data_IF_957921263399
#
_entry.id   IF_957921263399
#
_cell.length_a   1.000
_cell.length_b   1.000
_cell.length_c   1.000
_cell.angle_alpha   90.00
_cell.angle_beta   90.00
_cell.angle_gamma   90.00
#
_symmetry.space_group_name_H-M   'P 1'
#
loop_
_entity.id
_entity.type
_entity.pdbx_description
1 polymer ?
#
# COMPACT_ATOMS: atom_id res chain seq x y z
N UNK A 1 -31.59 42.48 -31.04
CA UNK A 1 -31.42 42.15 -29.31
C UNK A 1 -30.87 40.24 -29.48
N UNK A 2 -29.79 40.14 -30.18
CA UNK A 2 -29.27 38.65 -30.07
C UNK A 2 -27.75 38.53 -29.19
N UNK A 3 -26.69 39.86 -29.31
CA UNK A 3 -25.69 39.78 -28.91
C UNK A 3 -25.44 39.42 -27.38
N UNK A 4 -26.17 39.10 -26.51
CA UNK A 4 -26.23 39.47 -24.48
C UNK A 4 -26.75 38.45 -24.18
N UNK A 5 -27.19 36.96 -24.93
CA UNK A 5 -27.05 35.89 -24.57
C UNK A 5 -25.83 34.91 -25.31
N UNK A 6 -25.33 34.86 -26.25
CA UNK A 6 -23.93 34.38 -26.37
C UNK A 6 -22.64 34.32 -25.26
N UNK A 7 -22.71 35.90 -24.50
CA UNK A 7 -21.42 35.91 -23.72
C UNK A 7 -21.63 35.38 -22.60
N UNK A 8 -22.76 34.89 -22.38
CA UNK A 8 -23.22 33.74 -20.90
C UNK A 8 -23.15 32.15 -21.41
N UNK A 9 -23.22 31.76 -22.17
CA UNK A 9 -22.79 30.76 -22.62
C UNK A 9 -21.73 30.00 -22.73
N UNK A 10 -20.71 31.23 -23.23
CA UNK A 10 -18.87 30.96 -23.18
C UNK A 10 -18.53 30.86 -21.83
N UNK A 11 -18.88 31.39 -20.79
CA UNK A 11 -18.40 31.51 -19.57
C UNK A 11 -18.75 29.82 -18.75
N UNK A 12 -20.25 29.22 -19.66
CA UNK A 12 -20.81 28.36 -18.80
C UNK A 12 -20.20 26.96 -19.52
N UNK A 13 -19.68 26.91 -20.84
CA UNK A 13 -18.94 25.99 -21.35
C UNK A 13 -17.15 26.11 -20.84
N UNK A 14 -16.97 26.79 -19.73
CA UNK A 14 -15.65 26.88 -18.97
C UNK A 14 -15.42 26.78 -18.14
N UNK A 15 -16.76 26.64 -17.42
CA UNK A 15 -16.76 27.00 -15.76
C UNK A 15 -17.09 25.57 -15.26
N UNK A 16 -17.80 24.63 -16.25
CA UNK A 16 -18.42 23.21 -15.66
C UNK A 16 -17.13 22.65 -15.58
N UNK A 17 -16.25 22.25 -16.56
CA UNK A 17 -14.75 21.60 -16.70
C UNK A 17 -14.02 22.02 -16.05
N UNK A 18 -13.67 23.58 -15.43
CA UNK A 18 -12.93 24.03 -14.30
C UNK A 18 -13.66 23.88 -12.63
N UNK A 19 -14.47 23.58 -12.70
CA UNK A 19 -15.73 23.73 -11.65
C UNK A 19 -15.67 22.08 -11.14
N UNK A 20 -15.30 21.06 -12.21
CA UNK A 20 -15.27 19.76 -11.84
C UNK A 20 -13.62 19.35 -11.42
N UNK A 21 -12.91 19.95 -12.03
CA UNK A 21 -11.09 20.17 -12.11
C UNK A 21 -10.90 20.30 -10.59
N UNK A 22 -11.39 21.64 -9.73
CA UNK A 22 -11.49 22.01 -8.76
C UNK A 22 -11.75 20.76 -7.22
N UNK A 23 -13.43 21.02 -7.81
CA UNK A 23 -14.23 19.82 -6.76
C UNK A 23 -13.32 18.35 -7.10
N UNK A 24 -12.76 18.37 -8.04
CA UNK A 24 -11.58 16.65 -7.77
C UNK A 24 -10.72 17.08 -7.35
N UNK A 25 -9.74 17.85 -7.55
CA UNK A 25 -8.59 17.95 -6.62
C UNK A 25 -9.05 18.43 -5.27
N UNK A 26 -9.93 19.00 -4.96
CA UNK A 26 -9.95 19.16 -3.21
C UNK A 26 -10.86 18.22 -2.88
N UNK A 27 -12.04 17.18 -3.27
CA UNK A 27 -12.50 16.29 -2.84
C UNK A 27 -11.21 15.10 -2.79
N UNK A 28 -10.89 15.04 -3.75
CA UNK A 28 -9.68 13.87 -4.02
C UNK A 28 -8.18 14.04 -3.02
N UNK A 29 -7.95 15.18 -3.18
CA UNK A 29 -6.29 15.87 -2.26
C UNK A 29 -6.88 15.95 -0.93
N UNK A 30 -8.48 16.17 -0.55
CA UNK A 30 -8.27 16.32 1.30
C UNK A 30 -9.47 15.65 1.74
N UNK A 31 -10.20 15.20 0.91
CA UNK A 31 -11.57 13.96 1.39
C UNK A 31 -11.32 12.50 1.09
N UNK A 32 -10.06 12.24 0.45
CA UNK A 32 -9.55 11.01 0.01
C UNK A 32 -11.00 9.87 -0.20
N UNK A 33 -12.26 10.41 -0.95
CA UNK A 33 -12.65 9.58 -1.61
C UNK A 33 -12.43 9.29 -3.07
N UNK A 34 -12.05 8.34 -3.70
CA UNK A 34 -12.32 8.18 -4.76
C UNK A 34 -12.96 8.56 -5.99
N UNK A 35 -14.75 8.79 -5.49
CA UNK A 35 -15.65 9.31 -6.51
C UNK A 35 -14.96 10.69 -6.73
N UNK A 36 -14.02 11.18 -6.02
CA UNK A 36 -13.65 13.08 -6.65
C UNK A 36 -12.30 12.67 -7.58
N UNK A 37 -11.71 11.26 -7.61
CA UNK A 37 -10.79 11.44 -8.80
C UNK A 37 -11.68 11.28 -10.36
N UNK A 38 -12.56 10.12 -9.98
CA UNK A 38 -13.47 10.54 -10.98
C UNK A 38 -14.19 11.50 -12.00
N UNK A 39 -14.47 12.47 -10.67
CA UNK A 39 -14.83 13.62 -11.21
C UNK A 39 -13.20 14.94 -11.77
N UNK A 40 -12.31 14.70 -11.02
CA UNK A 40 -11.61 15.37 -11.81
C UNK A 40 -10.71 14.76 -13.12
N UNK A 41 -11.20 13.50 -13.09
CA UNK A 41 -10.68 12.77 -14.94
C UNK A 41 -11.56 13.52 -15.99
N UNK A 42 -12.93 13.60 -15.57
CA UNK A 42 -14.06 14.19 -16.56
C UNK A 42 -13.79 15.12 -16.44
N UNK A 43 -13.61 15.90 -15.66
CA UNK A 43 -13.02 17.98 -15.71
C UNK A 43 -11.89 17.82 -16.52
N UNK A 44 -10.64 17.50 -16.47
CA UNK A 44 -9.31 17.53 -17.18
C UNK A 44 -9.63 17.04 -18.56
N UNK A 45 -10.24 16.11 -18.99
CA UNK A 45 -10.95 15.62 -20.18
C UNK A 45 -11.80 16.42 -20.76
N UNK A 46 -12.77 17.17 -20.37
CA UNK A 46 -13.67 18.49 -20.96
C UNK A 46 -12.73 19.36 -21.13
N UNK A 47 -12.30 19.80 -20.44
CA UNK A 47 -11.13 21.07 -20.85
C UNK A 47 -10.13 20.65 -21.57
N UNK A 48 -9.62 19.80 -21.67
CA UNK A 48 -8.63 19.15 -22.37
C UNK A 48 -9.64 19.44 -24.12
N UNK A 49 -10.55 18.45 -24.20
CA UNK A 49 -11.57 18.56 -25.69
C UNK A 49 -11.86 19.76 -25.73
N UNK A 50 -12.29 20.82 -24.95
CA UNK A 50 -12.90 22.42 -25.40
C UNK A 50 -11.45 23.59 -25.64
N UNK A 51 -10.17 23.02 -25.10
CA UNK A 51 -9.35 24.02 -25.56
C UNK A 51 -8.39 23.09 -27.09
N UNK A 52 -8.71 22.11 -27.23
CA UNK A 52 -8.21 21.46 -28.53
C UNK A 52 -9.20 21.93 -29.38
N UNK A 53 -10.66 21.84 -29.45
CA UNK A 53 -11.77 22.20 -30.26
C UNK A 53 -11.57 23.72 -30.55
N UNK A 54 -10.80 24.33 -29.55
CA UNK A 54 -10.84 26.24 -29.66
C UNK A 54 -9.55 26.17 -30.82
N UNK A 55 -8.40 25.86 -30.34
CA UNK A 55 -7.54 25.81 -31.27
C UNK A 55 -6.97 25.76 -32.48
N UNK A 56 -8.03 24.47 -32.53
CA UNK A 56 -7.89 23.70 -33.80
C UNK A 56 -8.67 24.65 -35.09
N UNK A 57 -9.45 25.55 -34.54
CA UNK A 57 -10.64 25.85 -35.63
C UNK A 57 -11.63 24.83 -35.98
N UNK A 58 -11.64 23.84 -35.82
CA UNK A 58 -12.08 22.78 -36.69
C UNK A 58 -13.50 22.27 -35.99
N UNK A 59 -14.66 21.97 -36.68
CA UNK A 59 -15.28 20.67 -35.94
C UNK A 59 -15.28 19.57 -35.54
N UNK A 60 -14.83 19.21 -34.59
CA UNK A 60 -14.86 17.93 -33.74
C UNK A 60 -14.75 16.98 -34.49
N UNK A 61 -14.00 16.29 -35.42
CA UNK A 61 -13.37 15.83 -36.58
C UNK A 61 -11.96 15.05 -35.79
N UNK A 62 -11.50 15.53 -34.78
CA UNK A 62 -9.99 14.81 -34.36
C UNK A 62 -10.18 14.07 -32.67
N UNK A 63 -11.75 14.22 -32.66
CA UNK A 63 -12.45 13.93 -31.16
C UNK A 63 -11.73 12.69 -30.57
N UNK A 64 -11.30 11.46 -31.66
CA UNK A 64 -11.13 10.22 -31.33
C UNK A 64 -9.74 10.45 -30.65
N UNK A 65 -8.73 10.91 -31.19
CA UNK A 65 -7.28 11.52 -30.74
C UNK A 65 -7.25 12.08 -29.54
N UNK A 66 -8.02 12.77 -29.42
CA UNK A 66 -8.16 13.50 -28.18
C UNK A 66 -8.72 12.63 -27.10
N UNK A 67 -9.70 12.35 -27.25
CA UNK A 67 -10.47 11.09 -26.57
C UNK A 67 -9.28 9.74 -26.28
N UNK A 68 -8.63 9.23 -27.19
CA UNK A 68 -7.70 8.42 -26.89
C UNK A 68 -6.42 8.90 -25.56
N UNK A 69 -6.13 10.38 -26.27
CA UNK A 69 -5.17 10.49 -24.96
C UNK A 69 -5.43 11.00 -23.56
N UNK A 70 -6.95 11.42 -24.08
CA UNK A 70 -7.15 11.51 -22.30
C UNK A 70 -7.36 9.91 -21.76
N UNK A 71 -7.84 9.10 -22.25
CA UNK A 71 -8.35 7.69 -21.85
C UNK A 71 -6.84 7.41 -21.40
N UNK A 72 -5.25 7.79 -22.08
CA UNK A 72 -4.00 7.15 -21.64
C UNK A 72 -4.08 7.98 -20.35
N UNK A 73 -4.24 9.88 -20.55
CA UNK A 73 -3.81 10.16 -19.31
C UNK A 73 -4.41 9.67 -18.23
N UNK A 74 -5.58 9.42 -18.05
CA UNK A 74 -6.59 8.89 -17.07
C UNK A 74 -5.97 7.54 -16.76
N UNK A 75 -5.71 6.84 -17.54
CA UNK A 75 -5.44 5.56 -17.42
C UNK A 75 -3.79 5.02 -16.77
N UNK A 76 -2.82 6.72 -17.41
CA UNK A 76 -2.30 6.67 -16.50
C UNK A 76 -2.00 7.54 -15.32
N UNK A 77 -2.87 7.93 -15.10
CA UNK A 77 -3.48 8.87 -13.76
C UNK A 77 -4.02 7.62 -12.52
N UNK A 78 -5.06 6.93 -13.12
CA UNK A 78 -4.99 6.09 -12.54
C UNK A 78 -4.14 4.61 -12.57
N UNK A 79 -3.04 4.80 -13.10
CA UNK A 79 -1.71 3.50 -12.34
C UNK A 79 -1.77 4.19 -10.74
N UNK A 80 -1.86 2.87 -9.69
CA UNK A 80 -2.66 3.40 -8.43
C UNK A 80 -1.65 4.36 -8.19
N UNK A 81 -1.79 5.06 -7.40
CA UNK A 81 -1.40 6.34 -6.47
C UNK A 81 -1.46 5.23 -5.10
N UNK A 82 -0.50 4.30 -4.93
CA UNK A 82 -0.65 3.20 -4.08
C UNK A 82 -0.74 3.91 -2.91
N UNK A 83 -1.55 4.17 -1.82
CA UNK A 83 -1.67 4.64 -0.76
C UNK A 83 -0.14 4.39 0.07
N UNK A 84 -0.20 5.71 0.30
CA UNK A 84 1.04 6.12 1.40
C UNK A 84 0.73 5.11 2.44
N UNK A 85 1.27 4.23 3.23
CA UNK A 85 0.39 3.75 4.20
C UNK A 85 -0.19 2.10 4.08
N UNK A 86 0.61 1.38 3.54
CA UNK A 86 -0.34 -0.02 3.53
C UNK A 86 0.64 -0.40 4.85
N UNK A 87 -1.01 -0.90 6.07
CA UNK A 87 -0.85 -1.60 6.85
C UNK A 87 -0.57 -2.76 6.68
N UNK A 88 0.63 -3.37 7.09
CA UNK A 88 0.92 -4.75 6.43
C UNK A 88 0.98 -5.86 7.76
N UNK A 89 0.83 -5.58 9.23
CA UNK A 89 -0.06 -5.99 9.76
C UNK A 89 -1.96 -6.02 9.61
N UNK A 90 -2.33 -5.90 8.40
CA UNK A 90 -3.65 -6.05 8.21
C UNK A 90 -3.52 -7.76 7.35
N UNK A 91 -4.50 -8.31 7.28
CA UNK A 91 -4.63 -9.73 6.47
C UNK A 91 -3.95 -9.59 4.84
N UNK A 92 -5.00 -8.34 4.52
CA UNK A 92 -4.64 -8.06 3.09
C UNK A 92 -3.04 -7.72 2.70
N UNK A 93 -2.67 -6.87 3.46
CA UNK A 93 -1.41 -6.30 3.47
C UNK A 93 0.08 -7.28 3.43
N UNK A 94 -0.66 -7.97 4.29
CA UNK A 94 0.09 -9.83 4.44
C UNK A 94 0.09 -10.46 3.95
N UNK A 95 -0.97 -10.55 2.95
CA UNK A 95 -0.70 -11.62 2.00
C UNK A 95 -0.18 -11.03 0.66
N UNK A 96 -0.46 -9.68 0.46
CA UNK A 96 0.50 -8.55 -1.14
C UNK A 96 2.12 -9.33 -0.97
N UNK A 97 2.00 -8.69 0.06
CA UNK A 97 3.78 -9.02 0.65
C UNK A 97 4.25 -10.46 0.80
N UNK A 98 3.85 -11.49 1.57
CA UNK A 98 3.93 -12.70 1.12
C UNK A 98 4.00 -13.54 0.09
N UNK A 99 3.44 -13.05 -0.89
CA UNK A 99 3.09 -13.55 -2.03
C UNK A 99 4.68 -13.25 -3.33
N UNK A 100 4.65 -11.64 -2.82
CA UNK A 100 6.03 -11.20 -3.40
C UNK A 100 7.01 -11.70 -2.75
N UNK A 101 7.44 -12.59 -1.46
CA UNK A 101 8.39 -12.78 -0.99
C UNK A 101 8.49 -14.28 -1.65
N UNK A 102 7.17 -14.77 -1.55
CA UNK A 102 7.49 -16.22 -2.29
C UNK A 102 7.45 -16.48 -3.50
N UNK A 103 7.71 -15.02 -4.29
CA UNK A 103 8.16 -15.25 -5.90
C UNK A 103 9.62 -15.19 -5.89
N UNK A 104 10.31 -14.70 -4.87
CA UNK A 104 11.51 -15.24 -5.21
C UNK A 104 12.35 -16.32 -3.80
N UNK A 105 11.74 -17.05 -3.00
CA UNK A 105 11.86 -17.78 -2.14
C UNK A 105 10.95 -18.87 -1.42
N UNK A 106 11.04 -19.66 -1.21
CA UNK A 106 10.18 -20.46 -0.51
C UNK A 106 10.50 -20.94 1.28
N UNK A 107 11.97 -21.13 1.18
CA UNK A 107 12.66 -20.94 2.55
C UNK A 107 13.31 -19.30 2.99
N UNK A 108 13.34 -19.36 4.20
CA UNK A 108 13.37 -18.20 5.10
C UNK A 108 13.91 -18.19 6.24
N UNK A 109 15.25 -17.94 7.07
CA UNK A 109 15.91 -17.79 8.77
C UNK A 109 14.64 -17.00 9.67
N UNK A 110 14.47 -16.42 8.77
CA UNK A 110 13.76 -14.63 9.38
C UNK A 110 12.88 -14.33 8.18
N UNK A 111 11.59 -13.87 8.75
CA UNK A 111 10.70 -13.41 8.58
C UNK A 111 9.90 -12.09 9.81
N UNK A 112 10.62 -11.05 9.46
CA UNK A 112 10.20 -9.73 10.54
C UNK A 112 9.33 -8.85 9.65
N UNK A 113 8.21 -8.58 10.32
CA UNK A 113 6.89 -7.71 9.99
C UNK A 113 6.29 -6.77 10.80
N UNK A 114 6.89 -5.29 10.21
CA UNK A 114 6.25 -4.13 11.20
C UNK A 114 4.93 -4.10 10.45
N UNK A 115 5.03 -2.40 10.60
CA UNK A 115 3.84 -1.90 10.28
C UNK A 115 3.89 -1.62 9.05
N UNK A 116 5.29 -1.07 8.56
CA UNK A 116 4.96 -0.32 7.10
C UNK A 116 6.38 -1.35 5.95
N UNK A 117 6.28 -2.54 6.56
CA UNK A 117 7.48 -3.42 6.01
C UNK A 117 7.18 -4.81 6.61
N UNK A 118 7.53 -5.60 5.52
CA UNK A 118 7.97 -7.14 5.91
C UNK A 118 9.11 -7.49 4.89
N UNK A 119 10.10 -8.12 5.68
CA UNK A 119 11.50 -8.65 5.74
C UNK A 119 11.68 -10.17 5.78
N UNK A 120 11.79 -10.20 4.30
CA UNK A 120 12.09 -12.11 4.38
C UNK A 120 13.93 -11.82 4.16
N UNK A 121 14.16 -12.84 5.36
CA UNK A 121 15.75 -13.00 5.51
C UNK A 121 16.37 -14.39 4.91
N UNK A 122 17.49 -14.64 4.55
CA UNK A 122 17.93 -15.96 3.73
C UNK A 122 19.10 -16.00 3.83
N UNK A 123 20.05 -16.68 5.14
CA UNK A 123 21.73 -16.27 4.82
C UNK A 123 22.00 -14.97 4.79
N UNK A 124 22.82 -14.42 3.98
CA UNK A 124 23.83 -12.70 3.96
C UNK A 124 22.68 -12.09 3.16
N UNK A 125 21.58 -12.82 2.83
CA UNK A 125 20.99 -11.62 1.63
C UNK A 125 18.92 -11.56 2.43
N UNK A 126 18.73 -10.49 2.26
CA UNK A 126 17.43 -9.94 3.25
C UNK A 126 16.93 -9.41 1.77
N UNK A 127 15.36 -9.11 1.76
CA UNK A 127 14.42 -8.60 0.94
C UNK A 127 13.77 -7.79 2.15
N UNK A 128 13.26 -6.73 1.75
CA UNK A 128 12.29 -5.72 2.23
C UNK A 128 11.10 -5.45 1.26
N UNK A 129 10.09 -5.93 1.48
CA UNK A 129 9.23 -5.68 0.52
C UNK A 129 8.21 -4.41 1.81
N UNK A 130 7.71 -3.30 1.21
CA UNK A 130 7.32 -1.88 1.24
C UNK A 130 7.21 -1.02 0.38
N UNK A 131 5.84 -0.13 0.92
CA UNK A 131 4.95 0.39 -0.06
C UNK A 131 4.39 -0.27 -1.82
N UNK A 132 4.86 -1.30 -1.85
CA UNK A 132 3.87 -2.48 -2.81
C UNK A 132 5.66 -2.48 -3.48
N UNK A 133 6.68 -2.29 -3.61
CA UNK A 133 8.04 -3.19 -3.89
C UNK A 133 8.62 -3.40 -2.88
N UNK A 134 9.55 -4.81 -3.64
CA UNK A 134 10.50 -5.61 -2.89
C UNK A 134 12.19 -4.96 -3.74
N UNK A 135 12.61 -4.99 -1.84
CA UNK A 135 14.05 -4.07 -2.36
C UNK A 135 14.82 -5.04 -1.61
N UNK A 136 16.56 -5.17 -2.11
CA UNK A 136 17.35 -5.46 -1.33
C UNK A 136 18.21 -5.22 -0.29
N UNK A 137 17.95 -5.49 0.73
CA UNK A 137 18.75 -4.98 2.00
C UNK A 137 19.85 -4.83 2.05
N UNK A 138 20.77 -3.78 2.24
CA UNK A 138 22.42 -4.13 2.23
C UNK A 138 22.65 -4.67 3.24
N UNK A 139 23.73 -5.91 3.09
CA UNK A 139 24.30 -6.84 3.27
C UNK A 139 24.81 -7.00 5.08
N UNK A 140 25.07 -5.87 5.62
CA UNK A 140 24.81 -5.83 6.93
C UNK A 140 24.84 -6.33 8.18
N UNK A 141 23.42 -7.16 7.85
CA UNK A 141 22.86 -7.58 8.53
C UNK A 141 22.93 -8.92 8.97
N UNK A 142 23.58 -10.04 9.76
CA UNK A 142 23.59 -11.10 10.39
C UNK A 142 22.48 -11.38 10.53
N UNK A 143 21.98 -12.26 9.96
CA UNK A 143 20.48 -13.07 10.39
C UNK A 143 20.73 -14.08 11.48
N UNK A 144 19.86 -15.00 11.30
CA UNK A 144 19.48 -16.01 12.19
C UNK A 144 20.54 -17.35 11.16
N UNK A 145 21.35 -18.40 11.80
CA UNK A 145 22.04 -19.18 11.24
C UNK A 145 20.90 -19.78 10.12
N UNK A 146 21.01 -19.86 8.25
CA UNK A 146 20.52 -20.73 7.43
C UNK A 146 20.30 -22.13 7.79
N UNK A 147 20.89 -22.77 8.97
CA UNK A 147 20.46 -23.93 9.44
C UNK A 147 19.32 -24.30 9.92
N UNK A 148 18.84 -22.96 9.79
CA UNK A 148 17.38 -22.63 11.15
C UNK A 148 16.18 -22.16 10.01
N UNK A 149 16.32 -22.36 8.32
CA UNK A 149 15.80 -22.05 7.23
C UNK A 149 14.30 -22.76 7.78
N UNK A 150 13.15 -22.24 7.56
CA UNK A 150 11.87 -22.89 7.54
C UNK A 150 11.12 -22.63 6.30
N UNK A 151 10.02 -23.13 5.61
CA UNK A 151 9.31 -23.41 4.38
C UNK A 151 8.32 -21.87 4.83
N UNK A 152 8.14 -21.13 4.43
CA UNK A 152 6.84 -20.44 4.25
C UNK A 152 5.44 -20.70 4.90
N UNK A 153 5.02 -22.40 4.29
CA UNK A 153 3.91 -23.02 4.59
C UNK A 153 4.04 -23.64 5.73
N UNK A 154 4.79 -23.62 6.54
CA UNK A 154 4.49 -24.09 7.96
C UNK A 154 4.00 -23.67 8.60
N UNK A 155 3.68 -21.78 8.28
CA UNK A 155 3.39 -21.10 8.86
C UNK A 155 1.68 -20.46 8.56
N UNK A 156 0.90 -20.48 9.71
CA UNK A 156 0.01 -19.96 9.72
C UNK A 156 0.04 -18.29 9.42
N UNK A 157 0.42 -17.42 8.77
CA UNK A 157 0.00 -15.88 8.43
C UNK A 157 -0.83 -15.21 9.13
N UNK A 158 -2.34 -15.47 8.55
CA UNK A 158 -3.81 -15.89 8.68
C UNK A 158 -3.70 -15.10 10.35
N UNK A 159 -2.92 -16.30 11.51
CA UNK A 159 -3.45 -15.58 12.66
C UNK A 159 -2.60 -14.63 13.11
N UNK A 160 -1.53 -14.28 12.40
CA UNK A 160 -0.64 -12.83 12.93
C UNK A 160 -1.75 -11.55 13.19
N UNK A 161 -2.88 -11.37 12.60
CA UNK A 161 -2.96 -10.03 13.17
C UNK A 161 -4.20 -10.45 14.48
N UNK A 162 -4.75 -11.63 14.71
CA UNK A 162 -5.17 -11.90 15.66
C UNK A 162 -4.20 -12.12 16.96
N UNK A 163 -3.01 -12.68 16.93
CA UNK A 163 -1.69 -12.41 17.76
C UNK A 163 -1.16 -11.38 18.32
N UNK A 164 -1.23 -9.88 17.49
CA UNK A 164 -0.74 -8.82 17.54
C UNK A 164 -2.05 -8.03 18.62
N UNK A 165 -3.76 -8.65 18.26
CA UNK A 165 -4.21 -8.24 18.77
C UNK A 165 -4.32 -8.70 20.60
N UNK A 166 -3.95 -10.10 20.36
CA UNK A 166 -3.66 -10.23 21.78
C UNK A 166 -2.40 -9.81 22.81
N UNK A 167 -1.71 -9.65 21.86
CA UNK A 167 -0.16 -9.01 22.59
C UNK A 167 -0.82 -7.45 23.26
N UNK A 168 -1.42 -7.18 22.47
CA UNK A 168 -1.88 -5.56 22.87
C UNK A 168 -2.53 -5.93 24.03
N UNK A 169 -3.37 -6.55 24.03
CA UNK A 169 -4.07 -6.99 25.18
C UNK A 169 -3.41 -7.64 26.91
N UNK A 170 -2.83 -8.47 26.20
CA UNK A 170 -1.75 -8.36 27.63
C UNK A 170 -1.10 -7.73 27.79
N UNK A 171 -0.34 -6.66 27.31
CA UNK A 171 0.05 -5.72 27.09
C UNK A 171 0.00 -4.20 27.14
N UNK A 172 -1.46 -3.59 28.34
CA UNK A 172 -2.05 -2.75 28.22
C UNK A 172 -1.32 -1.45 28.09
N UNK A 173 0.02 -0.83 28.43
CA UNK A 173 0.99 -0.29 28.37
C UNK A 173 2.19 -0.22 27.78
N UNK A 174 1.45 -0.84 26.13
CA UNK A 174 2.39 -1.31 24.73
C UNK A 174 2.11 0.48 24.48
N UNK A 175 2.88 1.09 24.04
CA UNK A 175 3.08 2.41 23.71
C UNK A 175 3.63 2.42 22.40
N UNK A 176 4.11 1.48 21.78
CA UNK A 176 4.74 1.60 20.26
C UNK A 176 3.79 0.67 19.22
N UNK A 177 4.91 0.26 18.08
CA UNK A 177 4.33 -0.41 17.23
C UNK A 177 5.11 -1.52 17.40
N UNK A 178 4.14 -2.61 16.98
CA UNK A 178 4.38 -4.23 17.23
C UNK A 178 5.43 -4.43 15.98
N UNK A 179 5.82 -5.55 16.60
CA UNK A 179 7.31 -5.84 15.61
C UNK A 179 6.72 -7.78 15.67
N UNK A 180 6.48 -8.36 14.67
CA UNK A 180 6.06 -9.82 14.08
C UNK A 180 7.84 -10.51 13.72
N UNK A 181 8.35 -11.45 14.76
CA UNK A 181 9.26 -12.26 14.37
C UNK A 181 9.06 -13.73 13.80
N UNK A 182 9.20 -14.19 12.89
CA UNK A 182 9.06 -15.56 12.72
C UNK A 182 10.31 -16.21 12.31
N UNK A 183 10.80 -17.20 13.38
CA UNK A 183 11.74 -18.25 12.97
C UNK A 183 11.71 -19.44 13.65
N UNK A 184 12.52 -20.44 13.40
CA UNK A 184 13.34 -21.59 13.63
C UNK A 184 14.09 -21.56 15.37
N UNK A 185 13.92 -21.71 16.35
CA UNK A 185 14.87 -21.81 17.58
C UNK A 185 15.53 -22.41 16.93
N UNK A 186 17.19 -22.28 17.68
CA UNK A 186 18.24 -22.92 17.47
C UNK A 186 17.64 -23.76 18.39
N UNK A 187 18.66 -25.12 17.65
CA UNK A 187 18.56 -26.09 18.10
C UNK A 187 17.29 -27.74 16.96
N UNK A 188 16.65 -26.92 16.11
CA UNK A 188 15.91 -27.50 15.07
C UNK A 188 14.50 -27.07 15.84
N UNK A 189 14.12 -26.98 16.69
CA UNK A 189 12.48 -27.05 17.20
C UNK A 189 11.34 -26.49 16.18
N UNK A 190 10.10 -26.64 16.75
CA UNK A 190 9.18 -26.10 15.66
C UNK A 190 9.06 -24.65 15.74
N UNK A 191 8.71 -24.31 14.07
CA UNK A 191 8.85 -22.48 13.90
C UNK A 191 7.75 -22.17 15.18
N UNK A 192 8.56 -20.65 15.21
CA UNK A 192 7.70 -19.56 16.40
C UNK A 192 7.18 -18.46 15.80
N UNK A 193 6.19 -17.85 16.14
CA UNK A 193 5.83 -16.81 15.82
C UNK A 193 6.08 -16.20 16.72
N UNK A 194 6.87 -15.02 16.70
CA UNK A 194 7.18 -13.66 18.38
C UNK A 194 6.79 -12.51 17.95
N UNK A 195 5.67 -12.09 19.01
CA UNK A 195 5.32 -10.72 19.00
C UNK A 195 5.76 -9.92 19.59
N UNK A 196 6.50 -9.04 19.42
CA UNK A 196 7.30 -8.01 20.30
C UNK A 196 6.38 -6.50 20.18
N UNK A 197 5.92 -6.30 21.10
CA UNK A 197 5.29 -5.14 21.38
C UNK A 197 6.34 -4.05 22.38
N UNK A 198 6.46 -2.76 21.77
CA UNK A 198 6.73 -1.64 22.94
C UNK A 198 6.04 -0.64 23.99
N UNK A 199 6.81 -0.92 25.26
CA UNK A 199 5.90 -0.98 26.52
C UNK A 199 6.39 0.13 27.03
N UNK A 200 6.12 0.97 27.96
CA UNK A 200 6.28 1.81 28.49
C UNK A 200 6.51 1.74 30.04
N UNK A 201 7.53 1.13 30.52
CA UNK A 201 8.13 1.28 32.19
C UNK A 201 9.11 0.50 31.87
N UNK A 202 9.89 0.26 33.35
CA UNK A 202 11.26 -0.47 33.52
C UNK A 202 11.27 -1.75 32.66
N UNK A 203 10.55 -2.75 32.25
CA UNK A 203 10.41 -3.36 31.35
C UNK A 203 10.00 -2.46 30.12
N UNK A 204 11.33 -2.85 29.09
CA UNK A 204 11.19 -1.91 28.03
C UNK A 204 10.16 -2.87 26.60
N UNK A 205 10.11 -4.30 26.86
CA UNK A 205 9.62 -5.06 25.92
C UNK A 205 8.66 -5.67 26.41
N UNK A 206 7.49 -5.82 25.71
CA UNK A 206 6.59 -7.20 25.71
C UNK A 206 6.64 -8.47 24.85
N UNK A 207 6.87 -9.74 25.24
CA UNK A 207 6.96 -10.65 24.28
C UNK A 207 5.75 -11.50 24.56
N UNK A 208 5.25 -11.97 23.15
CA UNK A 208 4.12 -13.27 22.93
C UNK A 208 4.80 -14.18 22.03
N UNK A 209 4.89 -15.29 22.50
CA UNK A 209 5.39 -16.15 21.67
C UNK A 209 4.06 -17.21 20.95
N UNK A 210 4.04 -17.62 20.16
CA UNK A 210 3.05 -18.38 19.64
C UNK A 210 3.57 -19.86 18.77
N UNK A 211 3.02 -20.79 18.35
CA UNK A 211 3.42 -21.52 17.54
C UNK A 211 3.27 -21.42 16.31
N UNK A 212 3.74 -22.14 14.95
CA UNK A 212 3.42 -21.89 13.57
C UNK A 212 2.15 -21.69 13.14
N UNK A 213 1.20 -22.87 14.13
CA UNK A 213 -0.07 -22.18 13.73
C UNK A 213 -1.67 -21.25 14.57
N UNK A 214 -0.09 -20.69 15.21
CA UNK A 214 -1.04 -19.26 15.92
C UNK A 214 -1.56 -19.89 17.44
N UNK A 215 -0.99 -20.49 17.82
CA UNK A 215 -1.62 -20.92 19.33
C UNK A 215 -0.42 -19.86 20.15
N UNK A 216 -0.85 -19.38 20.85
CA UNK A 216 0.02 -18.69 22.59
C UNK A 216 0.15 -19.82 23.66
N UNK A 217 1.44 -19.73 23.50
CA UNK A 217 2.10 -20.57 25.07
C UNK A 217 2.60 -19.54 25.86
#
# INVERSE_FOLDING_TARGET
>A
MARVKIIKALGLLYAVPLALLVVGVVGGLVLGEGLYLAAFAVGAAATLAVVVARANGRALGGWKQAAVATVVLVAAGLLPLRADNQDLLTAEGLEAGLDELRGVATTYDLIAIGDDYLRGQRGDRALIYRDGDLQPVPRDMTGPDPEYAFDLREVDFGAIPGLVGLARQRFPDATGEAEVRITRPPGGGPVEITVLVERSGPERRGELVADAAGNPR
#
